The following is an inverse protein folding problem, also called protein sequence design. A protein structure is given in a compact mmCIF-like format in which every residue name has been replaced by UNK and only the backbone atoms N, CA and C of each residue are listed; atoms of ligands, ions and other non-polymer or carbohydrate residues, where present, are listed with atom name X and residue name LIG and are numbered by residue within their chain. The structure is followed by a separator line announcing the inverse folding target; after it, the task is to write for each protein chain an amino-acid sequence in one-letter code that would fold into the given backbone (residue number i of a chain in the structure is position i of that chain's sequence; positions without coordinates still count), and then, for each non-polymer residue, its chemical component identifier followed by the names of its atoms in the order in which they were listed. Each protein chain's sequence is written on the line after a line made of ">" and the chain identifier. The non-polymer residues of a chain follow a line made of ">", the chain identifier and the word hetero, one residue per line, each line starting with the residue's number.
data_IF_461202446570
#
_entry.id   IF_461202446570
#
_cell.length_a   1.000
_cell.length_b   1.000
_cell.length_c   1.000
_cell.angle_alpha   90.00
_cell.angle_beta   90.00
_cell.angle_gamma   90.00
#
_symmetry.space_group_name_H-M   'P 1'
#
loop_
_entity.id
_entity.type
_entity.pdbx_description
1 polymer ?
#
# COMPACT_ATOMS: atom_id res chain seq x y z
N UNK A 1 -19.84 41.04 -8.67
CA UNK A 1 -19.46 39.88 -8.37
C UNK A 1 -19.62 38.86 -9.83
N UNK A 2 -17.98 39.35 -10.27
CA UNK A 2 -17.58 38.01 -11.41
C UNK A 2 -17.04 36.88 -10.96
N UNK A 3 -17.54 36.07 -11.54
CA UNK A 3 -17.25 34.50 -11.65
C UNK A 3 -15.70 34.33 -11.70
N UNK A 4 -14.76 34.22 -11.11
CA UNK A 4 -13.47 33.39 -11.33
C UNK A 4 -13.64 32.68 -12.10
N UNK A 5 -13.70 32.02 -12.95
CA UNK A 5 -13.26 31.25 -14.04
C UNK A 5 -11.95 30.58 -13.44
N UNK A 6 -11.61 29.54 -12.97
CA UNK A 6 -10.47 27.99 -13.09
C UNK A 6 -10.06 28.26 -14.71
N UNK A 7 -9.02 29.12 -14.65
CA UNK A 7 -8.41 28.31 -16.42
C UNK A 7 -7.91 27.07 -16.36
N UNK A 8 -8.76 26.34 -16.58
CA UNK A 8 -8.32 25.12 -16.85
C UNK A 8 -6.41 25.40 -17.06
N UNK A 9 -5.77 24.66 -17.20
CA UNK A 9 -4.49 23.74 -17.45
C UNK A 9 -4.44 23.50 -19.18
N UNK A 10 -3.73 23.71 -19.96
CA UNK A 10 -3.83 23.94 -21.43
C UNK A 10 -3.35 21.62 -21.42
N UNK A 11 -4.51 21.05 -22.25
CA UNK A 11 -4.25 19.89 -22.40
C UNK A 11 -2.76 18.95 -22.37
N UNK A 12 -1.92 19.66 -23.19
CA UNK A 12 -0.78 19.49 -23.63
C UNK A 12 0.37 19.66 -22.75
N UNK A 13 -0.46 20.65 -21.62
CA UNK A 13 1.09 20.75 -20.53
C UNK A 13 0.57 19.21 -19.59
N UNK A 14 -0.66 18.43 -19.35
CA UNK A 14 -1.20 17.59 -18.29
C UNK A 14 -0.05 16.65 -18.30
N UNK A 15 -0.07 16.58 -19.61
CA UNK A 15 0.54 15.01 -19.98
C UNK A 15 1.91 15.41 -19.64
N UNK A 16 2.34 16.28 -19.13
CA UNK A 16 4.04 16.25 -19.10
C UNK A 16 4.38 15.83 -17.74
N UNK A 17 5.88 15.00 -17.30
CA UNK A 17 5.94 14.82 -15.96
C UNK A 17 5.90 16.38 -14.90
N UNK A 18 5.96 17.39 -15.76
CA UNK A 18 5.66 18.62 -14.64
C UNK A 18 4.44 18.78 -14.72
N UNK A 19 3.27 18.93 -15.24
CA UNK A 19 1.63 18.58 -15.52
C UNK A 19 1.47 17.31 -14.31
N UNK A 20 2.26 15.92 -13.95
CA UNK A 20 1.88 15.55 -12.82
C UNK A 20 2.27 15.68 -11.59
N UNK A 21 3.56 16.56 -11.43
CA UNK A 21 3.96 16.96 -10.55
C UNK A 21 3.16 18.23 -10.04
N UNK A 22 2.79 18.81 -10.72
CA UNK A 22 1.77 19.97 -10.42
C UNK A 22 0.34 19.12 -9.78
N UNK A 23 -0.20 18.42 -10.42
CA UNK A 23 -1.69 17.59 -9.83
C UNK A 23 -1.48 16.98 -8.96
N UNK A 24 -0.29 15.93 -8.38
CA UNK A 24 -0.38 15.46 -7.58
C UNK A 24 0.58 16.08 -6.12
N UNK A 25 1.06 17.11 -6.30
CA UNK A 25 2.23 17.71 -5.29
C UNK A 25 1.63 19.29 -5.25
N UNK A 26 0.40 19.49 -5.79
CA UNK A 26 0.07 20.47 -5.76
C UNK A 26 0.77 22.03 -6.52
N UNK A 27 2.23 22.11 -6.81
CA UNK A 27 3.09 23.17 -7.38
C UNK A 27 4.13 21.71 -7.74
N UNK A 28 4.77 23.00 -9.12
CA UNK A 28 5.69 22.57 -9.67
C UNK A 28 7.08 22.43 -8.62
N UNK A 29 8.08 21.73 -8.83
CA UNK A 29 9.76 21.68 -7.78
C UNK A 29 10.29 22.91 -8.15
N UNK A 30 10.17 23.96 -6.58
CA UNK A 30 11.15 24.91 -6.98
C UNK A 30 12.14 24.90 -5.64
N UNK A 31 12.49 23.94 -5.40
CA UNK A 31 13.55 23.78 -4.34
C UNK A 31 14.38 22.94 -4.29
N UNK A 32 15.41 23.36 -3.85
CA UNK A 32 16.42 22.29 -3.55
C UNK A 32 16.61 21.79 -2.26
N UNK A 33 17.06 20.58 -1.75
CA UNK A 33 17.49 19.85 -1.18
C UNK A 33 18.11 20.28 0.12
N UNK A 34 19.05 21.42 -0.04
CA UNK A 34 19.12 22.29 1.22
C UNK A 34 18.48 23.24 1.51
N UNK A 35 17.38 24.01 0.42
CA UNK A 35 16.16 24.85 1.01
C UNK A 35 15.50 24.33 1.62
N UNK A 36 15.23 22.95 1.13
CA UNK A 36 14.01 22.08 1.65
C UNK A 36 14.55 22.04 3.35
N UNK A 37 15.60 21.32 3.70
CA UNK A 37 16.32 21.31 5.10
C UNK A 37 16.29 22.69 5.23
N UNK A 38 16.52 23.38 4.72
CA UNK A 38 17.00 24.99 5.90
C UNK A 38 15.51 25.64 6.31
N UNK A 39 14.74 25.37 5.50
CA UNK A 39 12.69 25.57 5.79
C UNK A 39 12.46 24.73 6.82
N UNK A 40 12.68 22.96 6.54
CA UNK A 40 12.24 22.82 7.51
C UNK A 40 12.54 23.10 8.68
N UNK A 41 13.82 23.49 8.89
CA UNK A 41 14.49 23.49 10.19
C UNK A 41 15.70 22.63 10.95
N UNK A 42 15.87 21.48 9.69
CA UNK A 42 17.12 21.04 9.77
C UNK A 42 18.10 20.94 9.35
N UNK A 43 19.09 19.83 9.36
CA UNK A 43 20.57 19.85 8.87
C UNK A 43 20.04 18.78 7.47
N UNK A 44 20.95 19.29 6.32
CA UNK A 44 20.90 18.04 4.96
C UNK A 44 20.95 16.71 5.20
N UNK A 45 21.90 16.40 6.74
CA UNK A 45 21.66 14.97 6.54
C UNK A 45 20.44 14.19 6.95
N UNK A 46 19.71 15.17 7.69
CA UNK A 46 18.52 14.43 8.11
C UNK A 46 17.44 14.48 7.01
N UNK A 47 17.40 15.67 6.23
CA UNK A 47 16.68 15.81 4.87
C UNK A 47 17.19 14.30 4.40
N UNK A 48 18.43 14.26 3.90
CA UNK A 48 18.83 13.08 2.97
C UNK A 48 18.70 11.69 3.88
N UNK A 49 18.54 11.46 5.00
CA UNK A 49 18.18 10.02 5.53
C UNK A 49 16.06 10.00 5.20
N UNK A 50 15.77 11.09 5.43
CA UNK A 50 14.21 11.38 5.48
C UNK A 50 14.27 11.00 3.59
N UNK A 51 14.62 11.57 2.69
CA UNK A 51 14.24 11.04 1.19
C UNK A 51 14.74 9.81 0.88
N UNK A 52 16.34 8.98 1.38
CA UNK A 52 16.18 8.02 1.44
C UNK A 52 15.23 6.68 1.86
N UNK A 53 14.85 7.50 3.21
CA UNK A 53 13.84 6.21 3.92
C UNK A 53 12.48 5.86 3.63
N UNK A 54 12.01 7.17 2.71
CA UNK A 54 11.33 7.27 1.62
C UNK A 54 11.39 6.40 0.22
N UNK A 55 12.87 5.37 -0.05
CA UNK A 55 12.80 4.80 -1.08
C UNK A 55 13.02 5.39 -2.33
N UNK A 56 13.42 7.07 -2.24
CA UNK A 56 14.19 7.60 -3.63
C UNK A 56 15.19 7.54 -3.49
N UNK A 57 15.64 8.21 -4.79
CA UNK A 57 17.15 7.88 -5.47
C UNK A 57 17.81 9.32 -4.86
N UNK A 58 18.80 9.33 -4.29
CA UNK A 58 19.94 10.50 -4.11
C UNK A 58 20.14 11.60 -4.92
N UNK A 59 19.12 12.53 -4.44
CA UNK A 59 19.31 14.04 -5.47
C UNK A 59 20.53 15.01 -5.01
N UNK A 60 21.29 15.62 -6.46
CA UNK A 60 22.53 16.56 -5.83
C UNK A 60 22.01 17.59 -4.99
N UNK A 61 22.38 18.13 -3.72
CA UNK A 61 21.96 19.57 -2.66
C UNK A 61 20.95 20.29 -3.45
N UNK A 62 21.88 20.60 -4.92
CA UNK A 62 21.58 22.17 -5.27
C UNK A 62 20.75 21.78 -6.63
N UNK A 63 20.03 20.51 -6.93
CA UNK A 63 19.32 20.42 -8.05
C UNK A 63 17.88 20.87 -7.62
N UNK A 64 16.95 21.55 -8.46
CA UNK A 64 15.41 21.81 -8.05
C UNK A 64 14.58 20.54 -8.33
N UNK A 65 14.11 20.09 -7.13
CA UNK A 65 13.90 18.96 -6.79
C UNK A 65 12.04 18.86 -6.14
N UNK A 66 12.30 19.45 -5.24
CA UNK A 66 11.34 19.55 -4.05
C UNK A 66 10.26 20.86 -3.84
N UNK A 67 8.84 20.48 -3.40
CA UNK A 67 8.11 21.71 -3.16
C UNK A 67 7.74 21.30 -1.84
N UNK A 68 7.06 22.88 -1.23
CA UNK A 68 6.89 23.14 -0.03
C UNK A 68 5.41 21.91 0.66
N UNK A 69 5.48 20.59 -0.27
CA UNK A 69 4.83 20.28 0.83
C UNK A 69 6.06 18.82 0.99
N UNK A 70 6.90 18.52 0.40
CA UNK A 70 7.68 17.99 0.54
C UNK A 70 8.79 18.76 2.54
N UNK A 71 8.44 19.70 2.27
CA UNK A 71 9.29 20.90 2.84
C UNK A 71 8.15 20.27 4.35
N UNK A 72 6.68 20.45 4.35
CA UNK A 72 5.61 20.21 5.43
C UNK A 72 5.84 18.73 6.15
N UNK A 73 6.20 17.68 5.01
CA UNK A 73 6.55 15.97 5.36
C UNK A 73 8.08 15.88 5.78
N UNK A 74 9.11 16.49 6.10
CA UNK A 74 9.98 16.32 6.14
C UNK A 74 10.13 17.56 8.27
N UNK A 75 9.40 18.65 8.04
CA UNK A 75 9.08 19.18 9.12
C UNK A 75 8.10 18.47 10.33
N UNK A 76 6.77 17.85 9.39
CA UNK A 76 6.22 16.58 10.46
C UNK A 76 7.22 15.22 11.24
N UNK A 77 8.10 14.75 10.16
CA UNK A 77 9.12 13.71 10.45
C UNK A 77 10.13 14.45 11.64
N UNK A 78 10.40 15.57 11.53
CA UNK A 78 11.50 16.30 12.22
C UNK A 78 10.54 16.66 13.08
N UNK A 79 9.74 16.63 13.78
CA UNK A 79 9.10 17.10 14.75
C UNK A 79 8.99 15.55 16.04
N UNK A 80 8.85 14.59 15.37
CA UNK A 80 8.77 12.97 15.25
C UNK A 80 10.14 12.25 15.98
N UNK A 81 11.15 13.06 15.53
CA UNK A 81 12.62 12.96 15.83
C UNK A 81 12.76 13.45 17.07
N UNK A 82 12.72 14.93 16.93
CA UNK A 82 12.92 15.86 18.46
C UNK A 82 12.94 14.50 20.14
N UNK A 83 13.83 14.14 20.22
CA UNK A 83 14.01 13.56 21.24
C UNK A 83 13.75 14.57 22.92
N UNK A 84 13.42 15.52 22.75
CA UNK A 84 13.26 16.72 24.17
C UNK A 84 12.30 16.89 23.98
N UNK A 85 10.92 16.78 22.57
CA UNK A 85 9.65 16.90 22.93
C UNK A 85 9.45 15.66 23.53
N UNK A 86 7.78 15.65 23.56
CA UNK A 86 7.22 14.94 24.27
C UNK A 86 6.81 13.20 23.35
N UNK A 87 7.97 13.27 21.94
CA UNK A 87 7.92 12.46 20.86
C UNK A 87 7.41 10.82 21.66
N UNK A 88 6.22 10.31 21.08
CA UNK A 88 5.66 8.91 20.93
C UNK A 88 6.74 8.17 20.79
N UNK A 89 7.36 8.51 19.80
CA UNK A 89 8.46 7.25 19.09
C UNK A 89 9.99 8.13 19.20
N UNK A 90 10.71 6.67 19.55
CA UNK A 90 12.31 6.51 19.47
C UNK A 90 12.69 7.14 17.94
N UNK A 91 13.46 8.15 17.48
CA UNK A 91 14.38 8.14 16.34
C UNK A 91 14.37 7.11 14.86
N UNK A 92 14.79 6.07 15.65
CA UNK A 92 15.23 4.94 15.19
C UNK A 92 13.78 4.56 14.63
N UNK A 93 12.85 4.48 15.45
CA UNK A 93 11.04 3.65 14.86
C UNK A 93 10.63 4.51 14.12
N UNK A 94 10.87 5.97 13.97
CA UNK A 94 10.42 6.77 13.11
C UNK A 94 10.62 6.47 11.43
N UNK A 95 12.43 6.59 11.55
CA UNK A 95 12.83 5.75 10.04
C UNK A 95 12.47 4.72 9.38
N UNK A 96 12.13 3.49 10.05
CA UNK A 96 11.80 2.33 10.28
C UNK A 96 9.95 2.48 9.87
N UNK A 97 9.45 3.46 10.43
CA UNK A 97 8.01 3.42 9.84
C UNK A 97 7.58 3.95 8.55
N UNK A 98 8.87 5.57 8.29
CA UNK A 98 8.71 5.35 6.73
C UNK A 98 8.87 5.07 6.00
N UNK A 99 10.07 4.18 6.11
CA UNK A 99 10.11 3.03 5.42
C UNK A 99 9.37 1.90 4.95
N UNK A 100 8.80 1.50 5.88
CA UNK A 100 7.29 0.52 5.59
C UNK A 100 6.88 1.03 5.07
N UNK A 101 6.03 2.53 5.34
CA UNK A 101 4.87 3.08 4.40
C UNK A 101 5.33 3.20 3.06
N UNK A 102 6.00 3.92 2.72
CA UNK A 102 7.22 3.79 1.55
C UNK A 102 7.05 2.76 0.97
N UNK A 103 7.44 1.51 1.32
CA UNK A 103 7.98 0.44 0.59
C UNK A 103 6.28 -0.25 0.14
N UNK A 104 5.72 0.26 1.08
CA UNK A 104 3.94 -0.16 0.72
C UNK A 104 3.52 0.62 -0.18
N UNK A 105 3.90 1.71 -0.31
CA UNK A 105 3.06 3.08 -1.15
C UNK A 105 3.69 2.80 -2.30
N UNK A 106 4.70 2.12 -2.81
CA UNK A 106 5.57 2.54 -4.00
C UNK A 106 4.57 0.59 -4.66
N UNK A 107 4.12 -0.24 -3.77
CA UNK A 107 3.76 -1.33 -4.55
C UNK A 107 2.00 -1.18 -4.60
N UNK A 108 1.68 -0.28 -4.00
CA UNK A 108 0.34 -0.08 -3.96
C UNK A 108 -0.19 1.02 -5.29
N UNK A 109 0.80 2.04 -5.44
CA UNK A 109 0.88 2.96 -6.53
C UNK A 109 0.73 2.29 -8.05
N UNK A 110 1.99 1.32 -7.63
CA UNK A 110 2.41 0.50 -9.10
C UNK A 110 0.75 -0.31 -9.44
N UNK A 111 0.12 -1.21 -8.65
CA UNK A 111 -1.11 -1.91 -8.55
C UNK A 111 -2.10 -1.07 -8.79
N UNK A 112 -2.19 0.18 -8.61
CA UNK A 112 -3.20 1.24 -9.14
C UNK A 112 -3.33 1.63 -10.24
N UNK A 113 -2.05 2.12 -10.91
CA UNK A 113 -1.82 2.04 -12.03
C UNK A 113 -1.57 1.28 -12.79
N UNK A 114 -1.38 0.14 -12.81
CA UNK A 114 -1.51 -1.04 -13.75
C UNK A 114 -2.91 -1.67 -13.88
N UNK A 115 -3.73 -1.91 -13.19
CA UNK A 115 -5.04 -2.14 -12.89
C UNK A 115 -6.33 -0.65 -13.89
N UNK A 116 -5.26 -0.14 -13.62
CA UNK A 116 -6.44 1.37 -14.41
C UNK A 116 -5.77 1.32 -15.86
N UNK A 117 -4.56 0.88 -16.77
CA UNK A 117 -3.97 0.42 -17.68
C UNK A 117 -4.76 -1.17 -17.90
N UNK A 118 -4.77 -1.88 -17.89
CA UNK A 118 -5.35 -3.08 -17.84
C UNK A 118 -6.73 -2.83 -18.31
N UNK A 119 -7.62 -2.13 -17.19
CA UNK A 119 -9.35 -1.55 -17.36
C UNK A 119 -9.21 -0.87 -18.84
N UNK A 120 -8.62 0.07 -19.10
CA UNK A 120 -8.51 1.20 -20.20
C UNK A 120 -8.13 -0.02 -21.68
N UNK A 121 -6.91 -0.84 -21.73
CA UNK A 121 -6.55 -1.60 -22.48
C UNK A 121 -7.73 -2.43 -22.68
N UNK A 122 -8.48 -3.03 -22.09
CA UNK A 122 -9.69 -3.95 -22.03
C UNK A 122 -10.85 -3.70 -22.73
N UNK A 123 -11.42 -2.02 -22.09
CA UNK A 123 -12.37 -1.50 -22.15
C UNK A 123 -12.03 -0.95 -23.59
N UNK A 124 -11.30 -0.28 -23.76
CA UNK A 124 -10.97 0.01 -25.20
C UNK A 124 -10.54 -0.46 -26.68
N UNK A 125 -9.90 -1.75 -26.17
CA UNK A 125 -9.71 -2.17 -27.15
C UNK A 125 -8.26 -1.87 -27.31
N UNK A 126 -7.19 -1.23 -26.39
CA UNK A 126 -6.24 -0.90 -26.81
C UNK A 126 -5.00 -1.88 -26.63
N UNK A 127 -3.70 -1.40 -27.15
CA UNK A 127 -2.28 -2.23 -27.03
C UNK A 127 -2.00 -1.74 -25.79
N UNK A 128 -1.37 -2.10 -25.44
CA UNK A 128 -0.43 -2.12 -23.82
C UNK A 128 0.36 -0.77 -23.77
N UNK A 129 1.00 0.09 -24.81
CA UNK A 129 1.62 1.50 -24.85
C UNK A 129 0.60 2.36 -25.50
N UNK A 130 -0.64 2.19 -26.20
CA UNK A 130 -1.92 3.36 -25.81
C UNK A 130 -2.67 2.82 -24.87
N UNK A 131 -3.04 2.44 -24.38
CA UNK A 131 -3.43 2.49 -22.92
C UNK A 131 -3.02 3.01 -21.85
N UNK A 132 -1.27 2.84 -21.57
CA UNK A 132 -0.43 3.23 -21.37
C UNK A 132 -0.48 4.80 -21.05
N UNK A 133 -0.57 5.45 -22.16
CA UNK A 133 -0.93 6.68 -22.86
C UNK A 133 -2.11 7.12 -22.66
N UNK A 134 -3.17 6.54 -22.58
CA UNK A 134 -4.36 6.95 -21.97
C UNK A 134 -4.41 7.23 -20.74
N UNK A 135 -4.01 6.60 -20.01
CA UNK A 135 -4.09 6.42 -18.16
C UNK A 135 -3.44 7.35 -17.94
N UNK A 136 -2.41 7.94 -18.53
CA UNK A 136 -1.28 9.46 -18.06
C UNK A 136 -1.97 10.48 -18.44
N UNK A 137 -2.85 10.68 -19.66
CA UNK A 137 -3.99 11.43 -19.73
C UNK A 137 -5.25 11.76 -18.83
N UNK A 138 -5.54 10.30 -18.14
CA UNK A 138 -6.83 10.67 -17.64
C UNK A 138 -6.83 10.13 -15.69
N UNK A 139 -5.57 10.10 -15.72
CA UNK A 139 -4.85 10.48 -14.21
C UNK A 139 -5.21 10.89 -13.15
N UNK A 140 -5.77 12.43 -13.57
CA UNK A 140 -6.31 13.08 -12.73
C UNK A 140 -7.63 12.98 -12.33
N UNK A 141 -8.49 12.33 -13.14
CA UNK A 141 -9.89 11.66 -12.92
C UNK A 141 -9.87 10.72 -11.96
N UNK A 142 -8.59 9.78 -11.12
CA UNK A 142 -8.91 9.25 -10.48
C UNK A 142 -8.39 9.49 -8.66
N UNK A 143 -7.18 9.92 -9.02
CA UNK A 143 -6.00 10.61 -8.15
C UNK A 143 -6.52 11.06 -6.85
N UNK A 144 -7.80 11.90 -6.79
CA UNK A 144 -8.52 12.47 -5.91
C UNK A 144 -9.37 11.42 -4.83
N UNK A 145 -9.85 10.57 -5.59
CA UNK A 145 -10.41 9.47 -5.25
C UNK A 145 -10.02 8.35 -4.85
N UNK A 146 -8.91 7.70 -5.56
CA UNK A 146 -7.81 7.33 -4.74
C UNK A 146 -7.26 7.50 -3.43
N UNK A 147 -6.83 8.87 -3.38
CA UNK A 147 -6.27 9.52 -2.50
C UNK A 147 -7.26 9.08 -0.74
N UNK A 148 -8.45 9.50 -1.27
CA UNK A 148 -9.50 9.73 -0.31
C UNK A 148 -9.86 8.00 0.16
N UNK A 149 -9.88 6.81 -0.57
CA UNK A 149 -10.14 5.59 -0.94
C UNK A 149 -8.83 5.25 0.08
N UNK A 150 -7.68 5.32 -0.24
CA UNK A 150 -6.52 5.12 0.96
C UNK A 150 -6.61 6.04 1.87
N UNK A 151 -6.73 7.04 2.92
CA UNK A 151 -7.23 7.26 3.98
C UNK A 151 -8.30 6.62 4.71
N UNK A 152 -9.23 6.45 4.07
CA UNK A 152 -10.35 5.72 4.62
C UNK A 152 -9.87 4.48 5.17
N UNK A 153 -9.40 3.41 3.98
CA UNK A 153 -9.19 1.88 4.04
C UNK A 153 -7.89 2.43 5.42
N UNK A 154 -7.07 2.93 5.33
CA UNK A 154 -6.54 3.13 6.44
C UNK A 154 -6.27 2.92 7.64
N UNK A 155 -7.75 3.94 7.74
CA UNK A 155 -8.12 4.62 9.16
C UNK A 155 -8.95 3.14 9.79
N UNK A 156 -9.98 2.50 8.92
CA UNK A 156 -10.68 1.37 9.07
C UNK A 156 -9.52 0.58 9.34
N UNK A 157 -8.62 -0.12 8.57
CA UNK A 157 -7.52 -0.96 9.34
C UNK A 157 -7.33 -0.90 10.78
N UNK A 158 -6.76 0.45 10.90
CA UNK A 158 -6.24 1.24 12.40
C UNK A 158 -7.41 1.02 13.21
N UNK A 159 -8.53 1.09 13.34
CA UNK A 159 -9.57 1.07 13.91
C UNK A 159 -9.76 -0.80 14.25
N UNK A 160 -9.76 -1.59 13.25
CA UNK A 160 -9.78 -2.78 13.24
C UNK A 160 -8.70 -3.62 13.99
N UNK A 161 -7.67 -2.89 13.89
CA UNK A 161 -6.06 -3.14 15.08
C UNK A 161 -6.30 -2.87 15.98
N UNK A 162 -6.78 -1.45 16.08
CA UNK A 162 -6.66 -1.07 17.89
C UNK A 162 -7.66 -1.86 18.69
N UNK A 163 -9.07 -2.16 18.12
CA UNK A 163 -10.03 -3.24 18.55
C UNK A 163 -9.59 -4.37 19.04
N UNK A 164 -8.84 -5.00 17.91
CA UNK A 164 -7.62 -6.32 18.43
C UNK A 164 -6.84 -6.16 19.81
N UNK A 165 -6.36 -5.10 19.46
CA UNK A 165 -4.98 -4.79 20.92
C UNK A 165 -6.24 -5.02 22.34
N UNK A 166 -6.94 -4.02 22.20
CA UNK A 166 -8.03 -3.63 23.35
C UNK A 166 -8.51 -4.68 23.87
N UNK A 167 -8.87 -5.50 23.44
CA UNK A 167 -9.65 -6.75 23.52
C UNK A 167 -8.69 -8.04 23.88
N UNK A 168 -7.39 -7.76 23.40
CA UNK A 168 -5.93 -8.59 24.20
C UNK A 168 -6.01 -8.60 25.63
N UNK A 169 -5.78 -6.95 25.56
CA UNK A 169 -5.01 -6.30 26.89
C UNK A 169 -6.34 -6.22 27.99
N UNK A 170 -7.51 -6.34 27.99
CA UNK A 170 -8.63 -6.39 28.28
C UNK A 170 -8.85 -8.17 28.59
N UNK A 171 -8.62 -9.13 28.14
CA UNK A 171 -8.58 -10.43 28.59
C UNK A 171 -7.77 -10.60 29.43
N UNK A 172 -6.44 -10.21 29.48
CA UNK A 172 -5.01 -10.28 30.49
C UNK A 172 -5.15 -9.96 31.20
N UNK A 173 -6.11 -8.57 31.36
CA UNK A 173 -6.28 -7.88 32.94
C UNK A 173 -7.60 -8.66 33.91
N UNK A 174 -7.92 -10.01 33.55
CA UNK A 174 -9.04 -10.47 34.08
C UNK A 174 -8.58 -11.98 34.16
N UNK A 175 -7.34 -12.35 33.55
CA UNK A 175 -6.53 -13.73 34.27
C UNK A 175 -5.64 -13.02 35.56
N UNK A 176 -5.45 -13.44 36.81
CA UNK A 176 -4.45 -13.25 37.30
C UNK A 176 -3.00 -14.39 37.50
N UNK A 177 -2.76 -13.44 36.07
CA UNK A 177 -1.10 -14.54 35.55
C UNK A 177 -0.30 -13.04 35.89
N UNK A 178 0.86 -13.84 36.80
CA UNK A 178 2.15 -13.27 36.61
C UNK A 178 2.62 -12.34 35.82
N UNK A 179 3.83 -11.96 36.15
CA UNK A 179 4.50 -11.12 35.35
C UNK A 179 5.67 -11.99 34.00
N UNK A 180 4.46 -13.04 33.50
CA UNK A 180 5.48 -13.96 32.32
C UNK A 180 4.24 -13.01 31.12
N UNK A 181 4.85 -12.11 30.47
CA UNK A 181 4.33 -11.62 29.34
C UNK A 181 4.14 -13.02 28.43
N UNK A 182 2.78 -13.83 28.42
CA UNK A 182 2.93 -14.97 27.38
C UNK A 182 2.91 -14.46 25.84
N UNK A 183 3.50 -15.01 24.89
CA UNK A 183 3.65 -14.72 23.60
C UNK A 183 2.34 -14.34 23.04
N UNK A 184 1.93 -13.59 21.90
CA UNK A 184 1.07 -13.34 21.58
C UNK A 184 0.63 -14.97 20.86
N UNK A 185 0.04 -15.61 20.93
CA UNK A 185 -0.44 -17.08 20.08
C UNK A 185 -0.83 -16.44 19.12
N UNK A 186 -0.45 -16.89 17.72
CA UNK A 186 -1.10 -16.86 16.34
C UNK A 186 -0.89 -18.21 15.74
N UNK A 187 -1.96 -18.28 15.31
CA UNK A 187 -2.08 -19.59 14.10
C UNK A 187 -1.92 -19.35 12.81
N UNK A 188 -0.77 -19.81 12.09
CA UNK A 188 -0.29 -19.32 10.57
C UNK A 188 -0.76 -20.49 9.88
N UNK A 189 -1.38 -20.24 9.05
CA UNK A 189 -1.59 -20.98 7.41
C UNK A 189 -1.23 -20.46 6.42
N UNK A 190 -0.83 -21.72 5.53
CA UNK A 190 -0.23 -22.11 4.21
C UNK A 190 -1.66 -22.25 3.44
N UNK A 191 -2.06 -21.57 2.22
CA UNK A 191 -2.75 -22.68 1.41
C UNK A 191 -1.77 -21.99 0.23
N UNK A 192 -1.94 -23.42 -0.88
CA UNK A 192 -0.77 -23.78 -2.07
C UNK A 192 -1.51 -24.62 -3.14
N UNK A 193 -1.45 -24.08 -4.41
CA UNK A 193 -1.66 -24.68 -5.64
C UNK A 193 -1.45 -26.01 -5.37
N UNK A 194 -1.95 -27.11 -5.11
CA UNK A 194 -1.65 -28.98 -6.04
C UNK A 194 -0.87 -28.64 -6.87
N UNK A 195 0.49 -28.91 -7.53
CA UNK A 195 0.89 -29.03 -8.49
C UNK A 195 0.59 -27.71 -9.68
N UNK A 196 0.72 -26.71 -9.06
CA UNK A 196 0.82 -25.69 -9.69
C UNK A 196 1.79 -25.62 -11.34
N UNK A 197 3.00 -26.02 -10.88
CA UNK A 197 3.86 -25.64 -12.15
C UNK A 197 3.41 -26.88 -13.27
N UNK A 198 3.29 -28.17 -13.07
CA UNK A 198 2.53 -28.74 -13.58
C UNK A 198 1.72 -28.50 -14.61
N UNK A 199 0.33 -27.69 -13.68
CA UNK A 199 -0.87 -26.67 -14.77
C UNK A 199 -0.18 -25.35 -15.53
N UNK A 200 0.75 -24.98 -14.80
CA UNK A 200 1.02 -23.75 -15.51
C UNK A 200 1.60 -24.21 -17.12
N UNK A 201 2.77 -24.97 -17.10
CA UNK A 201 3.34 -25.48 -18.49
C UNK A 201 2.34 -25.59 -20.04
N UNK A 202 1.10 -26.14 -19.23
CA UNK A 202 0.01 -26.24 -20.66
C UNK A 202 -1.02 -25.03 -20.49
N UNK A 203 -0.81 -24.10 -19.86
CA UNK A 203 -1.43 -22.88 -20.03
C UNK A 203 -0.66 -21.89 -20.74
N UNK A 204 -1.53 -21.01 -21.26
CA UNK A 204 -1.04 -19.48 -21.87
C UNK A 204 -1.25 -18.36 -20.45
N UNK A 205 -0.32 -17.74 -20.82
CA UNK A 205 0.14 -16.20 -19.91
C UNK A 205 -0.87 -15.97 -19.31
N UNK A 206 -2.07 -15.47 -20.24
CA UNK A 206 -3.64 -14.90 -19.87
C UNK A 206 -4.38 -15.94 -19.12
N UNK A 207 -4.19 -17.18 -19.55
CA UNK A 207 -4.91 -17.89 -18.47
C UNK A 207 -4.32 -18.34 -17.02
N UNK A 208 -2.75 -18.11 -17.13
CA UNK A 208 -2.44 -18.66 -15.84
C UNK A 208 -2.56 -17.59 -14.93
N UNK A 209 -2.20 -15.56 -15.38
CA UNK A 209 -2.39 -14.99 -14.79
C UNK A 209 -4.29 -14.79 -14.42
N UNK A 210 -5.08 -15.10 -14.59
CA UNK A 210 -6.82 -15.42 -14.58
C UNK A 210 -7.19 -16.46 -13.27
N UNK A 211 -6.05 -17.42 -13.62
CA UNK A 211 -6.09 -18.72 -12.68
C UNK A 211 -5.63 -18.16 -11.58
N UNK A 212 -4.77 -17.66 -11.36
CA UNK A 212 -4.06 -16.83 -10.13
C UNK A 212 -4.58 -15.30 -9.50
N UNK A 213 -5.20 -14.59 -10.08
CA UNK A 213 -6.18 -13.89 -9.63
C UNK A 213 -7.12 -14.43 -9.00
N UNK A 214 -7.95 -15.22 -9.49
CA UNK A 214 -9.29 -16.07 -8.89
C UNK A 214 -8.62 -16.72 -7.47
N UNK A 215 -8.04 -17.71 -7.91
CA UNK A 215 -7.59 -18.51 -6.73
C UNK A 215 -7.03 -17.19 -5.41
N UNK A 216 -6.29 -16.34 -5.50
CA UNK A 216 -6.02 -15.15 -5.08
C UNK A 216 -7.28 -14.20 -4.30
N UNK A 217 -7.80 -13.56 -4.85
CA UNK A 217 -9.51 -13.20 -4.59
C UNK A 217 -10.29 -14.25 -3.98
N UNK A 218 -10.43 -15.83 -4.14
CA UNK A 218 -11.12 -16.22 -3.45
C UNK A 218 -10.84 -16.76 -2.14
N UNK A 219 -9.32 -17.27 -1.73
CA UNK A 219 -8.69 -17.36 -1.02
C UNK A 219 -8.77 -15.77 0.33
N UNK A 220 -8.40 -14.58 -0.59
CA UNK A 220 -8.84 -13.80 0.34
C UNK A 220 -9.84 -13.41 0.96
N UNK A 221 -10.95 -13.98 0.19
CA UNK A 221 -12.61 -13.38 0.64
C UNK A 221 -13.15 -14.77 1.61
N UNK A 222 -12.78 -15.91 1.64
CA UNK A 222 -12.93 -16.78 2.10
C UNK A 222 -11.70 -16.47 3.83
N UNK A 223 -10.31 -16.38 3.72
CA UNK A 223 -9.72 -15.65 5.06
C UNK A 223 -10.09 -14.86 5.43
N UNK A 224 -11.16 -13.50 4.90
CA UNK A 224 -11.24 -12.48 5.69
C UNK A 224 -12.49 -12.61 6.03
N UNK A 225 -13.36 -13.04 5.55
CA UNK A 225 -15.09 -13.40 5.62
C UNK A 225 -14.97 -14.49 7.27
N UNK A 226 -14.19 -15.17 7.60
CA UNK A 226 -13.70 -16.02 8.80
C UNK A 226 -13.18 -14.87 9.35
N UNK A 227 -12.72 -13.84 9.86
CA UNK A 227 -11.96 -13.02 10.90
C UNK A 227 -10.08 -13.54 10.64
N UNK A 228 -10.33 -14.36 9.59
CA UNK A 228 -8.37 -14.28 9.58
C UNK A 228 -7.70 -13.62 8.89
N UNK A 229 -6.73 -13.61 8.35
CA UNK A 229 -6.05 -12.42 7.48
C UNK A 229 -5.03 -12.75 6.43
N UNK A 230 -5.02 -12.63 5.34
CA UNK A 230 -3.86 -12.83 4.40
C UNK A 230 -2.80 -11.86 4.85
N UNK A 231 -1.52 -12.61 5.20
CA UNK A 231 -0.56 -11.84 5.30
C UNK A 231 0.51 -11.58 3.96
N UNK A 232 0.52 -12.42 3.17
CA UNK A 232 1.07 -12.41 1.90
C UNK A 232 0.60 -13.38 0.72
N UNK A 233 0.41 -12.71 -0.80
CA UNK A 233 0.88 -14.07 -1.55
C UNK A 233 2.18 -14.33 -1.68
N UNK A 234 2.37 -15.56 -2.27
CA UNK A 234 4.15 -15.99 -2.61
C UNK A 234 3.80 -16.85 -4.19
N UNK A 235 3.39 -16.08 -5.12
CA UNK A 235 3.29 -17.38 -6.28
C UNK A 235 1.54 -17.84 -6.38
N UNK A 236 1.67 -19.37 -6.32
CA UNK A 236 0.84 -20.02 -5.99
C UNK A 236 0.22 -20.06 -4.51
N UNK A 237 0.90 -19.16 -3.53
CA UNK A 237 0.48 -20.34 -2.43
C UNK A 237 0.33 -18.62 -1.61
N UNK A 238 -0.86 -18.47 -0.69
CA UNK A 238 -1.35 -17.69 0.37
C UNK A 238 -0.92 -17.81 1.67
N UNK A 239 -0.27 -16.99 2.35
CA UNK A 239 -0.19 -17.04 3.93
C UNK A 239 -0.97 -16.01 4.34
N UNK A 240 -1.71 -17.33 5.65
CA UNK A 240 -2.64 -16.19 6.21
C UNK A 240 -2.14 -16.31 7.77
N UNK A 241 -2.57 -15.67 8.47
CA UNK A 241 -3.02 -15.93 9.97
C UNK A 241 -4.09 -15.39 10.37
N UNK A 242 -4.04 -16.20 11.87
CA UNK A 242 -5.70 -15.67 12.80
C UNK A 242 -5.01 -15.84 13.94
N UNK A 243 -6.13 -15.13 14.76
CA UNK A 243 -6.07 -15.18 16.55
C UNK A 243 -6.08 -16.37 17.28
N UNK A 244 -6.98 -16.73 16.43
CA UNK A 244 -7.80 -18.56 16.86
C UNK A 244 -7.16 -19.31 16.02
N UNK A 245 -7.02 -21.12 16.22
CA UNK A 245 -6.74 -22.34 16.26
C UNK A 245 -7.91 -22.81 15.37
N UNK A 246 -9.27 -22.35 16.01
CA UNK A 246 -10.38 -23.06 15.58
C UNK A 246 -10.96 -22.07 14.53
N UNK A 247 -10.57 -20.69 14.41
CA UNK A 247 -10.82 -19.98 13.32
C UNK A 247 -9.78 -20.20 12.12
N UNK A 248 -8.70 -20.73 12.01
CA UNK A 248 -7.54 -20.74 11.27
C UNK A 248 -8.38 -22.44 10.65
N UNK A 249 -8.66 -23.44 11.69
CA UNK A 249 -8.92 -24.53 10.91
C UNK A 249 -10.01 -24.43 10.38
N UNK A 250 -11.14 -23.43 10.30
CA UNK A 250 -12.66 -22.98 9.95
C UNK A 250 -12.31 -22.47 8.38
N UNK A 251 -10.85 -21.80 8.45
CA UNK A 251 -11.14 -21.45 7.21
C UNK A 251 -9.94 -22.34 6.45
N UNK A 252 -9.38 -23.19 6.72
CA UNK A 252 -8.63 -24.75 6.46
C UNK A 252 -10.15 -25.30 5.23
N UNK A 253 -11.04 -25.75 5.90
CA UNK A 253 -11.73 -26.33 5.49
C UNK A 253 -12.99 -25.43 4.57
N UNK A 254 -12.86 -24.37 4.95
CA UNK A 254 -13.77 -23.62 4.03
C UNK A 254 -12.91 -23.09 2.68
N UNK A 255 -11.57 -22.92 2.38
CA UNK A 255 -11.16 -22.75 1.47
C UNK A 255 -10.66 -24.05 0.52
N UNK A 256 -10.85 -25.05 1.24
CA UNK A 256 -10.63 -26.64 0.10
C UNK A 256 -12.16 -26.50 -0.26
N UNK A 257 -13.44 -26.17 0.43
CA UNK A 257 -14.56 -26.58 0.16
C UNK A 257 -14.70 -25.19 -1.07
N UNK A 258 -14.43 -24.56 -1.05
CA UNK A 258 -14.75 -23.20 -1.91
C UNK A 258 -13.62 -23.35 -3.74
N UNK A 259 -12.35 -23.62 -3.18
CA UNK A 259 -12.32 -23.25 -4.59
C UNK A 259 -11.85 -24.85 -5.40
N UNK A 260 -12.60 -25.59 -4.80
CA UNK A 260 -13.07 -27.28 -5.55
C UNK A 260 -14.24 -27.30 -6.11
N UNK A 261 -14.93 -26.26 -6.05
CA UNK A 261 -16.38 -25.89 -6.66
C UNK A 261 -16.39 -25.39 -8.25
N UNK A 262 -17.39 -26.15 -9.05
CA UNK A 262 -17.22 -25.32 -10.16
C UNK A 262 -16.66 -25.88 -11.16
N UNK A 263 -16.64 -25.63 -12.43
CA UNK A 263 -15.69 -25.82 -13.37
C UNK A 263 -14.19 -26.00 -14.11
N UNK A 264 -13.72 -25.27 -13.01
CA UNK A 264 -12.20 -24.48 -12.75
C UNK A 264 -11.66 -24.40 -11.31
N UNK A 265 -12.19 -26.15 -10.67
CA UNK A 265 -11.96 -26.50 -9.79
C UNK A 265 -10.30 -26.63 -9.66
N UNK A 266 -9.93 -25.80 -8.48
CA UNK A 266 -8.50 -25.78 -7.81
C UNK A 266 -8.17 -26.78 -6.38
N UNK A 267 -7.76 -27.81 -6.62
CA UNK A 267 -6.95 -28.29 -5.52
C UNK A 267 -6.07 -27.52 -4.84
N UNK A 268 -6.42 -27.74 -3.58
CA UNK A 268 -5.43 -27.15 -2.56
C UNK A 268 -4.64 -27.71 -1.53
#
# INVERSE_FOLDING_TARGET
>A
MEGETAVGADPAERTTLAGHEHLLLGEAPSLTLTEMAQRAGTSLEVAQKFWRAMGFADVKPDTVHFTEQDVAALQDTVALLDETSDSPLASASVLELLRAQSYTMDRLVLWELETFVTDLSERLGLDDTSARLVALDRIDDLVELLSRQLTYVWRRHMVSILGRTDAEVSSRGREDTGPDLYPLIRSLGFVDIVSFTQRAQGMTKAALTHMLEDFENTARDVITSRGARVVKTIGDAVMYISDDLLIAADVVTALVDELQKGPDAIRV
#
